data_IF_395165970278
#
_entry.id   IF_395165970278
#
_cell.length_a   1.000
_cell.length_b   1.000
_cell.length_c   1.000
_cell.angle_alpha   90.00
_cell.angle_beta   90.00
_cell.angle_gamma   90.00
#
_symmetry.space_group_name_H-M   'P 1'
#
loop_
_entity.id
_entity.type
_entity.pdbx_description
1 polymer ?
#
# COMPACT_ATOMS: atom_id res chain seq x y z
N UNK A 1 24.65 14.00 -12.08
CA UNK A 1 23.97 13.05 -13.09
C UNK A 1 22.60 14.13 -13.05
N UNK A 2 22.22 14.79 -14.37
CA UNK A 2 21.21 14.98 -14.73
C UNK A 2 19.77 14.20 -15.37
N UNK A 3 18.99 14.69 -15.41
CA UNK A 3 17.57 13.93 -15.49
C UNK A 3 17.76 13.36 -16.78
N UNK A 4 18.50 14.48 -17.93
CA UNK A 4 18.96 14.17 -19.26
C UNK A 4 19.81 12.89 -19.82
N UNK A 5 20.28 12.82 -18.67
CA UNK A 5 22.01 11.37 -18.91
C UNK A 5 20.94 10.16 -18.34
N UNK A 6 19.60 10.08 -18.24
CA UNK A 6 18.74 8.53 -17.97
C UNK A 6 18.21 8.14 -19.23
N UNK A 7 19.16 7.20 -20.05
CA UNK A 7 18.89 6.25 -20.83
C UNK A 7 17.20 5.81 -20.59
N UNK A 8 16.50 6.06 -21.70
CA UNK A 8 15.31 5.66 -22.25
C UNK A 8 14.78 4.68 -22.69
N UNK A 9 15.71 4.48 -23.87
CA UNK A 9 15.73 3.51 -25.25
C UNK A 9 14.68 1.96 -24.68
N UNK A 10 15.04 1.34 -23.69
CA UNK A 10 14.44 0.02 -23.00
C UNK A 10 13.43 0.44 -22.41
N UNK A 11 12.91 1.76 -21.50
CA UNK A 11 11.81 1.61 -20.62
C UNK A 11 11.39 3.32 -20.78
N UNK A 12 10.43 3.44 -21.70
CA UNK A 12 10.35 4.31 -22.61
C UNK A 12 9.25 5.00 -21.05
N UNK A 13 9.21 6.50 -20.91
CA UNK A 13 8.35 6.69 -19.85
C UNK A 13 6.74 6.86 -19.87
N UNK A 14 6.01 6.57 -18.68
CA UNK A 14 4.39 6.56 -18.54
C UNK A 14 4.20 7.31 -19.22
N UNK A 15 3.02 7.40 -20.13
CA UNK A 15 1.88 8.47 -20.63
C UNK A 15 0.80 8.73 -19.56
N UNK A 16 0.84 9.88 -19.24
CA UNK A 16 -1.16 9.97 -18.59
C UNK A 16 -2.01 8.89 -19.15
N UNK A 17 -2.21 9.07 -20.28
CA UNK A 17 -3.16 7.81 -20.63
C UNK A 17 -2.70 6.84 -20.99
N UNK A 18 -1.50 6.07 -20.32
CA UNK A 18 -1.30 4.63 -20.23
C UNK A 18 -1.57 4.46 -18.34
N UNK A 19 -0.95 5.53 -17.52
CA UNK A 19 -1.51 5.73 -16.10
C UNK A 19 -2.92 5.25 -15.92
N UNK A 20 -4.10 6.14 -16.81
CA UNK A 20 -5.46 5.77 -16.93
C UNK A 20 -5.90 4.42 -17.01
N UNK A 21 -4.98 3.58 -17.44
CA UNK A 21 -5.63 2.25 -17.98
C UNK A 21 -4.64 0.84 -17.11
N UNK A 22 -3.90 1.93 -16.42
CA UNK A 22 -3.01 0.95 -15.29
C UNK A 22 -3.90 -0.22 -14.30
N UNK A 23 -3.92 -1.19 -14.10
CA UNK A 23 -5.10 -2.14 -13.17
C UNK A 23 -3.94 -2.41 -11.84
N UNK A 24 -4.87 -1.79 -10.60
CA UNK A 24 -4.38 -2.03 -9.33
C UNK A 24 -4.27 -3.57 -9.39
N UNK A 25 -3.14 -4.40 -8.59
CA UNK A 25 -3.15 -5.28 -8.64
C UNK A 25 -2.26 -5.97 -6.57
N UNK A 26 -3.36 -6.60 -6.22
CA UNK A 26 -2.92 -7.12 -4.90
C UNK A 26 -2.47 -8.89 -5.06
N UNK A 27 -1.76 -8.96 -4.72
CA UNK A 27 -1.21 -10.80 -4.88
C UNK A 27 -1.07 -11.19 -5.73
N UNK A 28 -0.68 -10.35 -7.07
CA UNK A 28 -0.79 -11.24 -8.51
C UNK A 28 -2.06 -10.81 -9.29
N UNK A 29 -3.28 -10.61 -8.73
CA UNK A 29 -4.66 -10.48 -8.71
C UNK A 29 -5.21 -9.19 -9.13
N UNK A 30 -5.69 -8.69 -9.88
CA UNK A 30 -6.34 -7.31 -10.39
C UNK A 30 -7.41 -7.33 -9.66
N UNK A 31 -7.63 -5.86 -9.07
CA UNK A 31 -8.29 -5.59 -8.39
C UNK A 31 -9.24 -3.93 -8.50
N UNK A 32 -10.48 -3.19 -8.08
CA UNK A 32 -11.12 -2.51 -8.65
C UNK A 32 -10.69 -1.36 -8.04
N UNK A 33 -10.19 -0.52 -8.74
CA UNK A 33 -9.93 0.85 -8.41
C UNK A 33 -11.04 1.59 -7.91
N UNK A 34 -10.83 1.62 -6.69
CA UNK A 34 -11.60 2.70 -5.50
C UNK A 34 -12.02 2.04 -4.39
N UNK A 35 -13.09 2.62 -3.45
CA UNK A 35 -13.09 2.14 -2.10
C UNK A 35 -14.49 0.91 -2.28
N UNK A 36 -14.47 -0.66 -1.63
CA UNK A 36 -15.50 -1.58 -1.82
C UNK A 36 -16.42 -1.33 -0.60
N UNK A 37 -17.41 -1.28 -0.72
CA UNK A 37 -18.42 -1.70 0.34
C UNK A 37 -18.66 -2.54 0.58
N UNK A 38 -18.09 -2.87 2.50
CA UNK A 38 -18.36 -4.35 3.04
C UNK A 38 -19.12 -4.32 3.92
N UNK A 39 -20.07 -4.94 4.04
CA UNK A 39 -21.15 -5.73 5.08
C UNK A 39 -20.17 -6.49 6.41
N UNK A 40 -19.78 -6.09 7.05
CA UNK A 40 -19.09 -6.58 8.41
C UNK A 40 -19.33 -6.04 9.46
N UNK A 41 -19.19 -6.83 10.96
CA UNK A 41 -19.71 -6.48 12.15
C UNK A 41 -17.92 -5.92 12.87
N UNK A 42 -18.22 -4.55 13.41
CA UNK A 42 -16.65 -4.15 14.08
C UNK A 42 -17.44 -3.75 15.29
N UNK A 43 -16.23 -4.29 16.61
CA UNK A 43 -16.62 -3.64 17.86
C UNK A 43 -17.29 -2.35 18.19
N UNK A 44 -18.05 -2.27 18.69
CA UNK A 44 -18.56 -0.83 19.19
C UNK A 44 -17.51 0.03 19.65
N UNK A 45 -16.20 -0.61 20.83
CA UNK A 45 -15.03 0.14 21.20
C UNK A 45 -14.50 1.25 20.11
N UNK A 46 -14.11 -0.15 19.07
CA UNK A 46 -13.10 0.36 17.93
C UNK A 46 -14.14 1.69 16.95
N UNK A 47 -15.57 1.57 16.76
CA UNK A 47 -16.18 2.26 16.43
C UNK A 47 -15.88 4.07 16.72
N UNK A 48 -16.53 4.02 18.03
CA UNK A 48 -16.16 4.88 19.05
C UNK A 48 -14.70 5.33 19.33
N UNK A 49 -13.55 4.72 19.17
CA UNK A 49 -12.74 5.07 19.37
C UNK A 49 -11.93 6.36 17.84
N UNK A 50 -12.53 5.69 16.97
CA UNK A 50 -12.02 6.34 15.62
C UNK A 50 -13.39 7.54 14.93
N UNK A 51 -13.96 7.30 15.98
CA UNK A 51 -15.03 8.78 15.69
C UNK A 51 -14.54 9.79 16.80
N UNK A 52 -14.14 9.56 17.84
CA UNK A 52 -13.26 10.28 18.53
C UNK A 52 -12.21 11.16 18.04
N UNK A 53 -11.78 10.42 17.15
CA UNK A 53 -10.13 10.96 16.80
C UNK A 53 -10.63 11.37 15.32
N UNK A 54 -11.75 11.57 15.23
CA UNK A 54 -12.46 11.74 13.51
C UNK A 54 -13.19 13.22 13.65
N UNK A 55 -11.96 14.13 13.62
CA UNK A 55 -12.39 15.29 13.71
C UNK A 55 -13.07 15.96 12.37
N UNK A 56 -12.52 16.64 11.38
CA UNK A 56 -12.98 17.08 10.22
C UNK A 56 -12.60 15.66 9.23
N UNK A 57 -12.20 14.73 9.49
CA UNK A 57 -12.03 14.13 8.58
C UNK A 57 -12.91 12.48 9.47
N UNK A 58 -14.00 12.02 8.40
CA UNK A 58 -14.55 10.77 8.91
C UNK A 58 -14.03 9.91 9.07
N UNK A 59 -14.88 9.25 10.41
CA UNK A 59 -13.78 8.23 11.34
C UNK A 59 -13.55 7.07 10.49
N UNK A 60 -14.48 6.43 9.01
CA UNK A 60 -14.59 5.35 7.56
C UNK A 60 -12.75 5.23 7.41
N UNK A 61 -12.59 7.01 7.15
CA UNK A 61 -11.54 7.32 6.36
C UNK A 61 -10.20 6.94 7.25
N UNK A 62 -10.37 7.65 8.76
CA UNK A 62 -9.07 6.93 9.27
C UNK A 62 -8.64 5.21 9.85
N UNK A 63 -10.40 4.35 10.00
CA UNK A 63 -10.19 3.13 10.04
C UNK A 63 -9.36 2.86 8.51
N UNK A 64 -9.60 3.11 7.37
CA UNK A 64 -9.52 2.44 6.44
C UNK A 64 -7.77 2.90 6.14
N UNK A 65 -7.01 4.03 6.66
CA UNK A 65 -6.11 4.67 6.61
C UNK A 65 -5.26 3.68 7.91
N UNK A 66 -5.27 3.35 8.54
CA UNK A 66 -4.78 2.15 9.85
C UNK A 66 -4.61 0.68 9.19
N UNK A 67 -6.10 0.19 8.04
CA UNK A 67 -5.98 -1.02 7.58
C UNK A 67 -4.51 -0.74 6.59
N UNK A 68 -4.16 -0.14 5.82
CA UNK A 68 -3.50 0.32 5.31
C UNK A 68 -2.08 0.27 5.96
N UNK A 69 -2.06 0.88 6.81
CA UNK A 69 -0.71 1.18 7.63
C UNK A 69 -0.12 -0.09 8.23
N UNK A 70 -1.33 -1.32 9.07
CA UNK A 70 -1.14 -2.51 9.44
C UNK A 70 -0.80 -3.12 7.78
N UNK A 71 -1.01 -2.96 7.05
CA UNK A 71 -0.65 -3.84 5.81
C UNK A 71 0.96 -3.43 5.24
N UNK A 72 1.38 -2.10 5.72
CA UNK A 72 2.36 -1.87 4.94
C UNK A 72 3.79 -2.15 5.99
N UNK A 73 3.50 -1.95 7.49
CA UNK A 73 3.89 -2.81 8.52
C UNK A 73 4.52 -4.33 8.75
N UNK A 74 3.55 -5.12 8.25
CA UNK A 74 3.86 -6.74 7.75
C UNK A 74 4.34 -6.84 6.97
N UNK A 75 4.66 -6.15 5.67
CA UNK A 75 5.34 -6.50 4.47
C UNK A 75 7.09 -5.80 4.87
N UNK A 76 6.86 -5.28 5.93
CA UNK A 76 8.43 -4.56 6.25
C UNK A 76 9.03 -5.25 7.62
N UNK A 77 8.17 -6.23 7.99
CA UNK A 77 9.12 -7.05 8.93
C UNK A 77 9.49 -8.46 8.05
N UNK A 78 8.55 -8.59 7.30
CA UNK A 78 8.98 -9.62 6.10
C UNK A 78 10.35 -9.90 5.57
N UNK A 79 9.91 -8.55 4.83
CA UNK A 79 11.05 -8.31 3.94
C UNK A 79 12.55 -7.60 5.02
N UNK A 80 12.29 -7.53 6.05
CA UNK A 80 13.78 -6.96 7.16
C UNK A 80 14.42 -8.81 7.53
N UNK A 81 12.58 -9.82 7.81
CA UNK A 81 13.58 -10.95 7.69
C UNK A 81 13.66 -11.51 7.10
N UNK A 82 13.70 -11.42 5.99
CA UNK A 82 14.25 -12.03 4.58
C UNK A 82 15.46 -11.72 3.99
N UNK A 83 15.94 -10.49 4.20
CA UNK A 83 17.65 -9.96 3.95
C UNK A 83 18.15 -10.45 5.16
N UNK A 84 18.16 -10.45 6.54
CA UNK A 84 18.84 -10.76 7.72
C UNK A 84 19.28 -12.18 7.30
N UNK A 85 18.38 -13.11 7.01
CA UNK A 85 18.46 -14.51 6.76
C UNK A 85 19.57 -14.55 5.42
N UNK A 86 19.11 -13.70 4.37
CA UNK A 86 20.70 -13.99 3.18
C UNK A 86 21.74 -13.45 3.75
N UNK A 87 21.67 -11.95 4.89
CA UNK A 87 22.78 -11.79 4.88
C UNK A 87 23.70 -12.94 5.56
N UNK A 88 23.19 -13.59 6.89
CA UNK A 88 23.52 -14.44 7.62
C UNK A 88 23.75 -15.78 6.81
N UNK A 89 23.21 -15.94 5.76
CA UNK A 89 23.83 -17.18 5.05
C UNK A 89 24.47 -17.03 3.82
N UNK A 90 25.16 -15.36 3.60
CA UNK A 90 26.20 -15.10 2.51
C UNK A 90 27.80 -14.83 3.70
N UNK A 91 27.21 -14.58 5.31
CA UNK A 91 28.30 -14.78 5.89
C UNK A 91 28.75 -15.88 6.26
N UNK A 92 28.68 -17.06 5.35
CA UNK A 92 28.72 -18.74 6.13
C UNK A 92 29.50 -19.02 4.91
#
# INVERSE_FOLDING_TARGET
>A
MDDKDIDLTDIPEITAEQLGQAILRVSGKPVSKGKVRVNMYLDSEVVEYFKAQAGSRGYQTLINETLKESMRGDKLEAIIRQVIREELTTAK
#
